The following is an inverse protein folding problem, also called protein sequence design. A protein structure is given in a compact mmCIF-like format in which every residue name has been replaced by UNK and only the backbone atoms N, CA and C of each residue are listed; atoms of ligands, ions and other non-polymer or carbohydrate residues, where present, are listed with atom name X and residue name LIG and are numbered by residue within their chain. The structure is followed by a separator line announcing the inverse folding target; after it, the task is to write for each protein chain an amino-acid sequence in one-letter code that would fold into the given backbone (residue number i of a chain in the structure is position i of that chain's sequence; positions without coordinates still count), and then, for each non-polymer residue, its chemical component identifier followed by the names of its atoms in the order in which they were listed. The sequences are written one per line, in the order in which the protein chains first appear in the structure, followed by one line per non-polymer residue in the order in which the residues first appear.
data_IF_879327909328
#
_entry.id   IF_879327909328
#
_cell.length_a   1.000
_cell.length_b   1.000
_cell.length_c   1.000
_cell.angle_alpha   90.00
_cell.angle_beta   90.00
_cell.angle_gamma   90.00
#
_symmetry.space_group_name_H-M   'P 1'
#
loop_
_entity.id
_entity.type
_entity.pdbx_description
1 polymer ?
#
# COMPACT_ATOMS: atom_id res chain seq x y z
N UNK A 1 4.32 -34.63 37.97
CA UNK A 1 3.82 -34.35 36.99
C UNK A 1 2.25 -34.26 37.24
N UNK A 2 1.41 -33.55 38.32
CA UNK A 2 -0.04 -33.85 39.00
C UNK A 2 -1.30 -33.98 37.63
N UNK A 3 -1.86 -35.26 37.81
CA UNK A 3 -2.91 -35.19 36.81
C UNK A 3 -3.93 -33.78 36.67
N UNK A 4 -3.86 -33.33 37.86
CA UNK A 4 -4.70 -32.07 37.86
C UNK A 4 -4.19 -31.30 36.84
N UNK A 5 -2.61 -30.75 36.82
CA UNK A 5 -2.23 -30.19 35.99
C UNK A 5 -2.36 -30.11 34.57
N UNK A 6 -2.08 -31.58 34.22
CA UNK A 6 -2.36 -32.55 32.90
C UNK A 6 -3.62 -32.13 32.28
N UNK A 7 -4.38 -32.40 33.03
CA UNK A 7 -5.92 -31.99 32.72
C UNK A 7 -6.46 -30.33 32.23
N UNK A 8 -5.48 -29.80 32.94
CA UNK A 8 -5.70 -27.96 32.52
C UNK A 8 -5.04 -27.64 31.68
N UNK A 9 -4.12 -28.00 31.39
CA UNK A 9 -3.23 -28.04 29.85
C UNK A 9 -3.91 -28.68 28.54
N UNK A 10 -4.58 -30.07 29.07
CA UNK A 10 -5.29 -30.27 27.94
C UNK A 10 -5.96 -29.64 27.33
N UNK A 11 -7.24 -29.07 28.86
CA UNK A 11 -8.84 -28.32 28.30
C UNK A 11 -8.38 -26.77 28.15
N UNK A 12 -7.27 -26.22 27.96
CA UNK A 12 -6.67 -24.84 27.42
C UNK A 12 -6.03 -24.91 26.08
N UNK A 13 -5.77 -26.14 25.90
CA UNK A 13 -5.13 -26.58 24.30
C UNK A 13 -6.14 -26.85 23.58
N UNK A 14 -7.37 -27.40 23.94
CA UNK A 14 -8.57 -28.01 22.90
C UNK A 14 -9.43 -26.57 23.34
N UNK A 15 -9.61 -25.72 23.92
CA UNK A 15 -10.04 -24.80 24.12
C UNK A 15 -9.80 -23.54 22.90
N UNK A 16 -8.23 -23.78 22.99
CA UNK A 16 -7.65 -22.84 21.69
C UNK A 16 -8.19 -23.16 20.37
N UNK A 17 -7.90 -24.69 20.33
CA UNK A 17 -7.77 -25.22 18.84
C UNK A 17 -9.38 -25.26 18.81
N UNK A 18 -10.73 -25.27 19.43
CA UNK A 18 -12.16 -25.06 18.94
C UNK A 18 -12.28 -23.38 18.71
N UNK A 19 -11.47 -22.12 19.67
CA UNK A 19 -12.04 -20.94 18.74
C UNK A 19 -11.31 -20.58 17.89
N UNK A 20 -10.36 -21.15 17.57
CA UNK A 20 -9.36 -21.22 15.34
C UNK A 20 -10.63 -22.03 14.96
N UNK A 21 -11.32 -23.00 15.34
CA UNK A 21 -11.93 -23.95 14.49
C UNK A 21 -13.26 -22.90 13.88
N UNK A 22 -13.98 -22.33 15.37
CA UNK A 22 -15.15 -21.44 15.07
C UNK A 22 -15.05 -20.19 14.11
N UNK A 23 -13.26 -19.19 14.63
CA UNK A 23 -13.35 -18.18 13.59
C UNK A 23 -12.71 -18.55 12.18
N UNK A 24 -12.67 -20.24 12.17
CA UNK A 24 -12.37 -20.56 10.57
C UNK A 24 -13.91 -20.52 10.19
N UNK A 25 -14.71 -21.08 10.77
CA UNK A 25 -16.24 -21.64 10.32
C UNK A 25 -16.82 -20.02 9.87
N UNK A 26 -16.54 -18.82 10.38
CA UNK A 26 -17.29 -17.82 10.22
C UNK A 26 -16.69 -17.27 9.15
N UNK A 27 -15.59 -17.53 8.50
CA UNK A 27 -14.64 -17.20 7.24
C UNK A 27 -15.49 -17.18 5.80
N UNK A 28 -16.79 -16.26 5.99
CA UNK A 28 -17.55 -16.54 4.86
C UNK A 28 -16.60 -16.09 3.79
N UNK A 29 -16.15 -16.80 2.40
CA UNK A 29 -15.39 -16.54 1.10
C UNK A 29 -15.88 -14.97 0.69
N UNK A 30 -14.60 -14.12 0.18
CA UNK A 30 -14.56 -13.78 -0.11
C UNK A 30 -15.17 -13.43 -1.47
N UNK A 31 -16.12 -13.58 -2.07
CA UNK A 31 -17.02 -13.84 -3.61
C UNK A 31 -16.30 -12.65 -4.05
N UNK A 32 -16.27 -12.62 -5.85
CA UNK A 32 -15.20 -12.21 -6.82
C UNK A 32 -15.74 -10.58 -6.43
N UNK A 33 -15.27 -9.52 -6.58
CA UNK A 33 -15.35 -8.14 -6.59
C UNK A 33 -15.21 -8.24 -7.83
N UNK A 34 -16.27 -8.76 -8.77
CA UNK A 34 -16.55 -8.17 -10.61
C UNK A 34 -17.93 -7.32 -10.22
N UNK A 35 -17.33 -6.16 -9.52
CA UNK A 35 -18.78 -5.30 -10.01
C UNK A 35 -18.08 -3.52 -9.77
N UNK A 36 -16.92 -3.52 -10.49
CA UNK A 36 -17.32 -1.75 -10.80
C UNK A 36 -17.06 -2.19 -12.62
N UNK A 37 -18.01 -1.90 -13.04
CA UNK A 37 -18.14 -0.87 -14.71
C UNK A 37 -17.65 0.41 -14.54
N UNK A 38 -16.54 0.62 -14.12
CA UNK A 38 -15.93 1.83 -14.90
C UNK A 38 -16.33 1.78 -16.04
N UNK A 39 -17.15 2.85 -16.62
CA UNK A 39 -17.48 3.72 -17.80
C UNK A 39 -16.46 4.13 -18.64
N UNK A 40 -15.90 4.16 -19.79
CA UNK A 40 -14.90 4.93 -20.38
C UNK A 40 -14.73 6.10 -20.60
N UNK A 41 -14.39 6.77 -19.49
CA UNK A 41 -13.82 8.39 -19.13
C UNK A 41 -13.40 8.38 -20.73
N UNK A 42 -14.35 9.07 -21.55
CA UNK A 42 -13.43 10.32 -22.89
C UNK A 42 -12.59 11.28 -22.10
N UNK A 43 -11.18 11.53 -23.36
CA UNK A 43 -10.66 12.28 -22.38
C UNK A 43 -10.66 13.45 -22.41
N UNK A 44 -11.58 13.53 -21.20
CA UNK A 44 -11.49 15.34 -20.82
C UNK A 44 -9.90 15.41 -20.51
N UNK A 45 -9.62 16.32 -21.65
CA UNK A 45 -8.34 17.39 -22.11
C UNK A 45 -8.84 18.64 -20.67
N UNK A 46 -8.31 17.89 -19.23
CA UNK A 46 -8.38 18.76 -17.88
C UNK A 46 -7.06 19.09 -17.75
N UNK A 47 -6.79 20.37 -18.33
CA UNK A 47 -5.16 20.82 -17.91
C UNK A 47 -5.63 21.20 -16.30
N UNK A 48 -5.28 20.78 -15.45
CA UNK A 48 -5.66 21.39 -14.00
C UNK A 48 -4.27 22.16 -13.92
N UNK A 49 -4.48 23.14 -14.29
CA UNK A 49 -3.60 24.50 -14.01
C UNK A 49 -4.06 24.91 -12.06
N UNK A 50 -2.93 23.86 -11.78
CA UNK A 50 -2.54 23.88 -10.05
C UNK A 50 -1.78 24.94 -10.04
N UNK A 51 -2.47 26.28 -9.77
CA UNK A 51 -1.71 27.36 -9.68
C UNK A 51 -1.73 27.33 -7.94
N UNK A 52 -1.02 25.93 -7.38
CA UNK A 52 -0.73 25.98 -5.64
C UNK A 52 0.91 25.69 -5.87
N UNK A 53 1.09 26.00 -4.56
CA UNK A 53 2.55 25.56 -4.05
C UNK A 53 3.08 24.01 -4.86
N UNK A 54 4.13 23.61 -5.71
CA UNK A 54 3.74 22.19 -5.55
C UNK A 54 4.35 21.00 -4.83
N UNK A 55 3.65 20.19 -5.01
CA UNK A 55 4.07 18.75 -4.53
C UNK A 55 4.65 18.90 -2.90
N UNK A 56 3.46 18.90 -2.21
CA UNK A 56 3.52 18.33 -0.65
C UNK A 56 5.22 18.16 -0.16
N UNK A 57 5.84 18.78 0.16
CA UNK A 57 7.13 19.12 0.87
C UNK A 57 6.85 18.96 2.62
N UNK A 58 7.61 17.67 3.44
CA UNK A 58 7.44 18.25 4.44
C UNK A 58 7.40 19.65 5.36
N UNK A 59 7.04 19.57 6.12
CA UNK A 59 6.92 21.05 7.26
C UNK A 59 8.08 21.15 8.04
N UNK A 60 7.88 19.99 8.54
CA UNK A 60 8.86 19.58 9.48
C UNK A 60 9.44 18.58 9.75
N UNK A 61 10.70 18.00 9.83
CA UNK A 61 11.47 16.82 9.81
C UNK A 61 11.20 16.06 10.52
N UNK A 62 9.81 16.20 11.63
CA UNK A 62 9.38 14.93 12.27
C UNK A 62 7.99 14.70 11.91
N UNK A 63 7.40 15.42 10.64
CA UNK A 63 6.02 14.83 10.47
C UNK A 63 6.21 13.68 9.49
N UNK A 64 5.36 12.88 9.67
CA UNK A 64 5.74 11.91 8.67
C UNK A 64 5.02 11.86 7.24
N UNK A 65 5.93 11.54 6.28
CA UNK A 65 5.90 11.61 5.27
C UNK A 65 4.28 11.09 4.40
N UNK A 66 3.68 11.74 3.39
CA UNK A 66 2.23 12.04 2.73
C UNK A 66 2.18 10.59 2.34
N UNK A 67 3.42 9.85 1.83
CA UNK A 67 3.28 8.68 0.95
C UNK A 67 2.98 7.45 1.87
N UNK A 68 3.19 7.51 3.53
CA UNK A 68 3.50 6.58 4.15
C UNK A 68 1.81 5.53 4.11
N UNK A 69 0.85 6.87 4.80
CA UNK A 69 -0.33 6.74 4.51
C UNK A 69 -0.74 5.00 3.69
N UNK A 70 -0.60 5.83 2.08
CA UNK A 70 -1.12 5.15 0.57
C UNK A 70 -0.50 4.36 0.61
N UNK A 71 1.12 4.01 1.02
CA UNK A 71 1.96 3.02 1.03
C UNK A 71 1.64 1.32 1.79
N UNK A 72 0.91 1.79 2.35
CA UNK A 72 0.65 0.67 3.88
C UNK A 72 -0.85 -0.22 2.73
N UNK A 73 -1.53 0.74 2.46
CA UNK A 73 -2.85 -0.04 1.84
C UNK A 73 -2.69 -0.18 0.17
N UNK A 74 -1.81 -0.05 -0.36
CA UNK A 74 -1.30 -0.50 -1.59
C UNK A 74 -1.11 -1.51 -1.85
N UNK A 75 -1.96 -2.49 -2.99
CA UNK A 75 -1.59 -3.76 -3.35
C UNK A 75 -0.51 -3.40 -4.43
N UNK A 76 0.66 -4.81 -4.26
CA UNK A 76 1.69 -4.50 -5.08
C UNK A 76 1.53 -5.82 -6.69
N UNK A 77 2.27 -4.96 -7.63
CA UNK A 77 1.86 -5.40 -9.00
C UNK A 77 3.31 -5.40 -8.87
N UNK A 78 3.41 -6.64 -10.39
CA UNK A 78 4.98 -6.88 -10.79
C UNK A 78 5.32 -5.78 -12.02
N UNK A 79 5.02 -4.61 -12.17
CA UNK A 79 4.90 -3.70 -13.29
C UNK A 79 5.75 -2.67 -13.10
N UNK A 80 6.87 -2.76 -13.82
CA UNK A 80 8.20 -1.61 -13.39
C UNK A 80 7.77 -0.25 -13.69
N UNK A 81 7.80 0.60 -12.96
CA UNK A 81 7.76 2.20 -13.33
C UNK A 81 8.60 2.60 -13.01
N UNK A 82 8.55 4.05 -13.50
CA UNK A 82 9.29 5.00 -14.24
C UNK A 82 8.86 6.19 -13.15
N UNK A 83 9.40 6.93 -12.21
CA UNK A 83 9.32 7.72 -11.31
C UNK A 83 10.40 9.20 -11.44
N UNK A 84 10.25 10.49 -10.77
CA UNK A 84 10.77 11.73 -10.87
C UNK A 84 10.78 12.35 -9.98
N UNK A 85 11.73 12.66 -9.55
CA UNK A 85 11.91 13.74 -8.14
C UNK A 85 12.97 14.83 -8.93
N UNK A 86 12.73 16.01 -8.45
CA UNK A 86 13.15 17.51 -8.18
C UNK A 86 14.60 17.09 -8.04
N UNK A 87 15.15 16.56 -7.16
CA UNK A 87 16.33 16.66 -6.44
C UNK A 87 17.00 15.74 -6.67
N UNK A 88 16.37 14.49 -7.27
CA UNK A 88 16.82 12.79 -6.99
C UNK A 88 17.17 12.55 -8.60
N UNK A 89 16.02 13.45 -9.67
CA UNK A 89 16.17 12.69 -11.02
C UNK A 89 14.98 11.51 -10.76
N UNK A 90 15.28 10.84 -12.35
CA UNK A 90 14.88 9.16 -12.53
C UNK A 90 15.31 8.57 -11.62
N UNK A 91 14.18 7.75 -11.38
CA UNK A 91 14.43 6.57 -10.73
C UNK A 91 13.34 5.54 -11.23
N UNK A 92 13.68 4.42 -11.37
CA UNK A 92 13.07 2.95 -11.30
C UNK A 92 12.56 2.32 -10.21
N UNK A 93 11.35 1.75 -10.13
CA UNK A 93 11.05 0.70 -9.12
C UNK A 93 10.07 -0.09 -9.70
N UNK A 94 9.87 -0.95 -8.79
CA UNK A 94 9.45 -2.44 -9.17
C UNK A 94 8.11 -2.52 -9.31
N UNK A 95 7.24 -1.64 -8.90
CA UNK A 95 5.78 -0.91 -8.95
C UNK A 95 5.70 0.45 -8.24
N UNK A 96 4.05 0.74 -8.36
CA UNK A 96 4.09 1.63 -7.73
C UNK A 96 4.11 1.88 -6.53
N UNK A 97 4.10 0.89 -5.62
CA UNK A 97 3.90 0.88 -4.28
C UNK A 97 5.15 0.75 -3.64
N UNK A 98 6.30 0.27 -4.68
CA UNK A 98 7.67 0.32 -4.12
C UNK A 98 7.94 1.84 -4.41
N UNK A 99 7.35 2.35 -5.20
CA UNK A 99 7.92 4.31 -5.41
C UNK A 99 7.31 4.97 -4.00
N UNK A 100 6.09 4.29 -3.61
CA UNK A 100 5.23 4.96 -2.61
C UNK A 100 6.28 4.58 -0.98
N UNK A 101 6.39 3.37 -0.97
CA UNK A 101 7.55 3.04 0.21
C UNK A 101 9.00 4.04 0.02
N UNK A 102 9.15 3.96 -0.80
CA UNK A 102 10.53 4.88 -1.20
C UNK A 102 10.20 6.01 -0.38
N UNK A 103 9.16 7.03 -1.07
CA UNK A 103 9.02 8.38 -0.90
C UNK A 103 8.55 8.73 0.61
N UNK A 104 8.10 7.25 1.57
CA UNK A 104 7.51 7.37 2.58
C UNK A 104 8.87 7.39 3.80
N UNK A 105 9.38 6.65 3.27
CA UNK A 105 10.78 5.85 4.62
C UNK A 105 12.43 6.87 3.88
N UNK A 106 12.18 7.39 2.73
CA UNK A 106 13.46 8.41 2.66
C UNK A 106 12.73 9.87 2.43
N UNK A 107 12.05 10.16 3.11
CA UNK A 107 11.21 11.29 2.60
C UNK A 107 11.10 11.99 0.93
N UNK A 108 11.65 11.13 -0.17
CA UNK A 108 11.40 11.18 -1.64
C UNK A 108 10.24 11.73 -2.07
N UNK A 109 9.97 12.18 -3.37
CA UNK A 109 9.12 12.87 -3.91
C UNK A 109 9.06 12.59 -5.05
N UNK A 110 9.08 11.26 -5.83
CA UNK A 110 9.09 10.63 -6.71
C UNK A 110 7.53 10.57 -6.98
N UNK A 111 7.06 11.26 -8.25
CA UNK A 111 6.09 11.24 -9.41
C UNK A 111 6.08 9.82 -10.73
N UNK A 112 5.25 9.62 -10.50
CA UNK A 112 5.24 8.79 -11.79
C UNK A 112 4.83 9.95 -13.33
N UNK A 113 6.13 8.90 -14.21
CA UNK A 113 6.18 9.57 -15.09
C UNK A 113 6.31 8.08 -16.51
N UNK A 114 6.38 8.35 -17.84
CA UNK A 114 5.92 7.60 -18.43
C UNK A 114 7.40 7.12 -18.87
N UNK A 115 8.82 7.57 -18.36
CA UNK A 115 9.79 6.83 -19.38
C UNK A 115 10.92 7.66 -18.21
N UNK A 116 11.98 7.04 -17.74
CA UNK A 116 13.24 6.95 -16.96
C UNK A 116 14.30 7.80 -17.74
N UNK A 117 13.76 8.53 -18.87
CA UNK A 117 14.89 9.23 -19.43
C UNK A 117 14.20 10.70 -19.43
N UNK A 118 15.08 11.71 -19.59
CA UNK A 118 14.71 13.38 -20.07
C UNK A 118 14.15 13.19 -21.71
N UNK A 119 13.18 13.35 -22.15
CA UNK A 119 13.14 14.33 -23.07
C UNK A 119 13.99 14.69 -24.21
N UNK A 120 13.90 13.87 -24.82
CA UNK A 120 14.95 14.71 -25.96
C UNK A 120 14.16 15.54 -27.08
#
# INVERSE_FOLDING_TARGET
MDPKERMNSTLLLVGVLLLSFVSYSEQESIESLDDVLVYPMEPASSRRSFSGPPVFVPRNANEPSPWCAVSVVCQRSLNPICGYDEIFGYGKFDDICHMLKVNCFWKFNFALVPSCRPGT
#
